data_IF_084241266416
#
_entry.id   IF_084241266416
#
_cell.length_a   1.000
_cell.length_b   1.000
_cell.length_c   1.000
_cell.angle_alpha   90.00
_cell.angle_beta   90.00
_cell.angle_gamma   90.00
#
_symmetry.space_group_name_H-M   'P 1'
#
loop_
_entity.id
_entity.type
_entity.pdbx_description
1 polymer ?
#
# COMPACT_ATOMS: atom_id res chain seq x y z
N UNK A 1 35.70 20.19 -5.44
CA UNK A 1 34.28 19.50 -6.30
C UNK A 1 34.03 18.37 -5.56
N UNK A 2 33.07 18.61 -5.20
CA UNK A 2 31.76 16.96 -4.32
C UNK A 2 31.12 16.94 -6.31
N UNK A 3 30.87 15.59 -6.46
CA UNK A 3 30.34 15.11 -7.17
C UNK A 3 28.56 15.03 -6.88
N UNK A 4 27.52 15.83 -7.72
CA UNK A 4 26.23 15.76 -7.57
C UNK A 4 25.64 14.59 -7.72
N UNK A 5 25.22 14.05 -6.43
CA UNK A 5 24.94 12.65 -6.74
C UNK A 5 23.09 12.74 -6.94
N UNK A 6 22.83 12.64 -8.00
CA UNK A 6 21.15 12.73 -8.65
C UNK A 6 20.47 10.96 -7.77
N UNK A 7 20.38 11.41 -6.55
CA UNK A 7 19.49 11.08 -5.59
C UNK A 7 18.30 10.86 -6.63
N UNK A 8 17.68 9.67 -6.82
CA UNK A 8 16.08 9.07 -7.13
C UNK A 8 15.09 10.73 -6.66
N UNK A 9 14.98 11.48 -7.72
CA UNK A 9 13.49 12.58 -7.59
C UNK A 9 12.23 11.07 -8.12
N UNK A 10 11.84 10.36 -7.43
CA UNK A 10 11.17 10.75 -6.00
C UNK A 10 10.32 11.48 -5.84
N UNK A 11 9.47 12.29 -6.80
CA UNK A 11 8.30 12.93 -6.80
C UNK A 11 7.58 11.34 -6.85
N UNK A 12 7.21 11.67 -5.72
CA UNK A 12 5.90 10.43 -5.23
C UNK A 12 4.60 10.41 -5.62
N UNK A 13 4.72 10.78 -6.81
CA UNK A 13 3.47 11.66 -7.39
C UNK A 13 2.36 11.05 -7.33
N UNK A 14 1.95 9.80 -6.59
CA UNK A 14 0.78 9.26 -6.51
C UNK A 14 0.75 8.90 -4.47
N UNK A 15 1.65 9.33 -4.19
CA UNK A 15 1.42 9.31 -2.49
C UNK A 15 1.52 10.41 -2.07
N UNK A 16 1.10 11.08 -1.87
CA UNK A 16 0.17 12.33 -1.16
C UNK A 16 -0.44 13.26 -1.93
N UNK A 17 -1.29 13.97 -1.75
CA UNK A 17 -1.93 15.40 -2.92
C UNK A 17 -0.77 16.89 -2.78
N UNK A 18 -0.68 16.71 -3.83
CA UNK A 18 0.35 17.56 -4.24
C UNK A 18 0.11 18.40 -5.33
N UNK A 19 0.64 20.07 -5.33
CA UNK A 19 0.03 20.52 -6.70
C UNK A 19 1.93 20.84 -7.97
N UNK A 20 2.01 20.30 -8.53
CA UNK A 20 3.01 20.46 -9.21
C UNK A 20 2.98 21.36 -10.15
N UNK A 21 3.55 23.27 -10.10
CA UNK A 21 3.70 24.02 -10.90
C UNK A 21 4.87 23.73 -11.68
N UNK A 22 4.20 23.81 -12.92
CA UNK A 22 5.39 23.97 -13.98
C UNK A 22 5.56 25.17 -14.77
N UNK A 23 6.54 25.86 -14.73
CA UNK A 23 6.87 26.71 -15.74
C UNK A 23 7.04 26.72 -17.24
N UNK A 24 6.21 26.72 -18.27
CA UNK A 24 6.41 25.95 -19.53
C UNK A 24 6.70 27.74 -20.44
N UNK A 25 6.41 28.96 -20.32
CA UNK A 25 6.76 30.07 -20.95
C UNK A 25 8.17 30.64 -20.57
N UNK A 26 8.13 31.35 -21.19
CA UNK A 26 9.23 32.41 -20.64
C UNK A 26 9.63 33.39 -19.85
N UNK A 27 8.46 33.53 -19.32
CA UNK A 27 8.28 35.10 -18.56
C UNK A 27 7.29 34.55 -17.36
N UNK A 28 7.72 35.10 -16.06
CA UNK A 28 7.52 34.84 -14.96
C UNK A 28 6.20 34.61 -14.79
N UNK A 29 5.45 33.26 -14.57
CA UNK A 29 4.12 33.63 -14.12
C UNK A 29 2.96 32.56 -15.40
N UNK A 30 3.91 32.04 -16.36
CA UNK A 30 3.69 31.33 -17.04
C UNK A 30 3.56 29.87 -17.09
N UNK A 31 3.05 29.53 -16.19
CA UNK A 31 2.74 28.05 -15.44
C UNK A 31 1.52 27.04 -15.66
N UNK A 32 1.93 26.10 -15.78
CA UNK A 32 0.94 24.81 -15.67
C UNK A 32 0.96 23.76 -14.51
N UNK A 33 -0.53 24.30 -13.91
CA UNK A 33 -0.28 23.17 -12.44
C UNK A 33 -0.83 21.61 -12.91
N UNK A 34 -0.13 20.83 -12.03
CA UNK A 34 -0.66 19.50 -12.20
C UNK A 34 -1.26 18.72 -10.93
N UNK A 35 -2.11 18.66 -11.11
CA UNK A 35 -2.94 18.48 -9.50
C UNK A 35 -2.80 16.65 -8.95
N UNK A 36 -1.59 16.09 -8.64
CA UNK A 36 -1.36 15.10 -8.14
C UNK A 36 -2.04 14.74 -6.77
N UNK A 37 -3.09 13.70 -7.05
CA UNK A 37 -3.94 13.25 -5.97
C UNK A 37 -3.42 11.96 -5.69
N UNK A 38 -3.34 11.33 -4.32
CA UNK A 38 -3.17 10.14 -3.76
C UNK A 38 -3.99 9.23 -4.63
N UNK A 39 -3.23 7.74 -4.84
CA UNK A 39 -3.91 6.68 -5.01
C UNK A 39 -3.08 5.64 -4.13
N UNK A 40 -4.05 5.15 -3.64
CA UNK A 40 -4.04 4.25 -3.05
C UNK A 40 -5.05 3.22 -2.67
N UNK A 41 -5.12 1.94 -2.02
CA UNK A 41 -6.21 1.36 -1.35
C UNK A 41 -7.29 1.84 -1.05
N UNK A 42 -6.74 2.69 -0.07
CA UNK A 42 -7.67 3.26 0.89
C UNK A 42 -8.40 4.36 0.26
N UNK A 43 -7.81 5.33 -0.47
CA UNK A 43 -8.10 6.62 -1.44
C UNK A 43 -9.19 6.00 -2.44
N UNK A 44 -9.23 4.52 -3.40
CA UNK A 44 -9.83 4.00 -3.56
C UNK A 44 -11.02 3.07 -3.37
N UNK A 45 -11.31 2.95 -1.66
CA UNK A 45 -12.09 2.43 -1.01
C UNK A 45 -12.18 0.40 -1.32
N UNK A 46 -10.96 0.13 -1.87
CA UNK A 46 -10.58 -1.36 -1.67
C UNK A 46 -10.00 -2.02 -0.82
N UNK A 47 -9.61 -1.56 0.56
CA UNK A 47 -8.72 -1.61 1.27
C UNK A 47 -9.34 -2.94 1.93
N UNK A 48 -10.99 -3.31 1.43
CA UNK A 48 -11.51 -4.03 2.39
C UNK A 48 -12.05 -5.32 1.36
N UNK A 49 -11.79 -5.08 -0.23
CA UNK A 49 -12.30 -5.83 -0.87
C UNK A 49 -11.62 -6.77 -0.85
N UNK A 50 -12.60 -8.11 -0.61
CA UNK A 50 -12.35 -9.51 -0.38
C UNK A 50 -13.52 -10.48 -1.12
N UNK A 51 -13.03 -11.72 -2.17
CA UNK A 51 -14.10 -12.01 -2.62
C UNK A 51 -13.50 -13.64 -2.11
N UNK A 52 -13.26 -13.55 -1.04
CA UNK A 52 -13.24 -14.80 -0.17
C UNK A 52 -14.54 -15.67 0.58
N UNK A 53 -14.90 -16.68 0.45
CA UNK A 53 -16.14 -17.32 1.15
C UNK A 53 -15.62 -17.53 2.89
N UNK A 54 -16.10 -17.19 3.85
CA UNK A 54 -16.07 -18.16 4.99
C UNK A 54 -15.99 -19.63 5.10
N UNK A 55 -15.11 -20.16 5.72
CA UNK A 55 -14.67 -21.63 5.72
C UNK A 55 -15.48 -22.04 7.14
N UNK A 56 -16.11 -23.31 6.84
CA UNK A 56 -16.44 -23.94 8.42
C UNK A 56 -15.37 -24.71 8.68
N UNK A 57 -15.10 -23.42 10.08
CA UNK A 57 -14.25 -23.96 10.93
C UNK A 57 -14.29 -25.06 11.82
N UNK A 58 -13.72 -26.34 11.62
CA UNK A 58 -14.99 -27.08 13.08
C UNK A 58 -12.90 -27.77 13.31
N UNK A 59 -13.61 -27.43 15.50
CA UNK A 59 -11.85 -28.00 15.84
C UNK A 59 -12.87 -29.78 16.01
N UNK A 60 -11.35 -30.14 15.66
CA UNK A 60 -11.29 -31.39 16.04
C UNK A 60 -10.85 -31.44 17.33
N UNK A 61 -11.38 -32.20 18.76
CA UNK A 61 -10.93 -32.57 20.09
C UNK A 61 -9.60 -33.01 19.88
N UNK A 62 -8.20 -32.54 20.58
CA UNK A 62 -6.83 -33.21 20.81
C UNK A 62 -7.12 -34.65 21.11
N UNK A 63 -6.55 -35.70 20.64
CA UNK A 63 -6.82 -36.91 21.76
C UNK A 63 -6.39 -36.57 22.94
N UNK A 64 -7.16 -37.05 23.84
CA UNK A 64 -6.50 -37.02 25.48
C UNK A 64 -4.77 -37.91 25.41
N UNK A 65 -4.05 -37.74 25.96
CA UNK A 65 -2.61 -38.43 25.73
C UNK A 65 -2.93 -39.39 26.91
N UNK A 66 -3.54 -39.05 27.50
CA UNK A 66 -4.01 -40.63 28.91
C UNK A 66 -4.61 -41.58 28.30
N UNK A 67 -5.35 -41.39 27.37
CA UNK A 67 -5.75 -42.62 26.86
C UNK A 67 -5.16 -44.03 26.28
N UNK A 68 -4.03 -43.65 26.77
CA UNK A 68 -3.42 -45.00 26.36
C UNK A 68 -3.24 -45.49 27.74
N UNK A 69 -3.96 -46.24 28.38
CA UNK A 69 -3.96 -46.85 29.31
C UNK A 69 -2.84 -48.35 28.95
N UNK A 70 -1.64 -48.42 28.87
CA UNK A 70 -0.77 -49.45 29.15
C UNK A 70 -1.77 -50.81 29.58
N UNK A 71 -2.09 -51.66 28.89
CA UNK A 71 -3.20 -53.13 29.38
C UNK A 71 -2.01 -53.84 29.62
N UNK A 72 -1.75 -54.36 30.28
CA UNK A 72 -1.09 -55.32 30.89
C UNK A 72 0.43 -55.74 30.09
#
# INVERSE_FOLDING_TARGET
MYPVRLSSTAVKVLAQDNTLTIQVGANDGETIDIDLKQINSQTLGLDTLNVQKAYDVSATDAMDPKSFTDGY
#
